data_IF_688729725124
#
_entry.id   IF_688729725124
#
_cell.length_a   1.000
_cell.length_b   1.000
_cell.length_c   1.000
_cell.angle_alpha   90.00
_cell.angle_beta   90.00
_cell.angle_gamma   90.00
#
_symmetry.space_group_name_H-M   'P 1'
#
loop_
_entity.id
_entity.type
_entity.pdbx_description
1 polymer ?
#
# COMPACT_ATOMS: atom_id res chain seq x y z
N UNK A 1 -8.10 18.22 -1.85
CA UNK A 1 -7.79 16.85 -1.51
C UNK A 1 -9.26 15.68 -2.66
N UNK A 2 -8.76 15.38 -3.38
CA UNK A 2 -10.07 15.18 -3.71
C UNK A 2 -10.06 13.39 -4.04
N UNK A 3 -11.17 12.69 -4.05
CA UNK A 3 -11.08 11.25 -4.52
C UNK A 3 -9.77 10.92 -5.28
N UNK A 4 -10.33 11.20 -6.71
CA UNK A 4 -9.44 11.32 -7.81
C UNK A 4 -8.08 11.92 -7.36
N UNK A 5 -7.31 12.24 -6.72
CA UNK A 5 -6.19 12.92 -6.65
C UNK A 5 -5.36 11.63 -5.62
N UNK A 6 -6.12 11.28 -4.35
CA UNK A 6 -5.96 10.25 -3.49
C UNK A 6 -5.83 8.84 -4.80
N UNK A 7 -6.55 8.44 -5.21
CA UNK A 7 -6.39 6.72 -6.28
C UNK A 7 -5.44 7.67 -6.94
N UNK A 8 -4.79 8.60 -7.73
CA UNK A 8 -3.71 8.63 -8.63
C UNK A 8 -2.56 8.67 -7.90
N UNK A 9 -2.51 8.76 -6.38
CA UNK A 9 -1.51 9.02 -6.16
C UNK A 9 -1.30 7.32 -5.24
N UNK A 10 -1.85 7.37 -5.11
CA UNK A 10 -2.25 5.21 -5.05
C UNK A 10 -1.47 4.42 -6.16
N UNK A 11 -2.15 4.53 -7.13
CA UNK A 11 -2.12 3.91 -8.34
C UNK A 11 -0.84 4.52 -9.35
N UNK A 12 -0.63 5.51 -9.19
CA UNK A 12 0.89 5.98 -10.33
C UNK A 12 1.97 6.36 -9.14
N UNK A 13 1.78 6.95 -7.96
CA UNK A 13 2.88 7.48 -7.16
C UNK A 13 3.15 5.87 -6.63
N UNK A 14 2.35 5.70 -5.50
CA UNK A 14 2.93 4.56 -4.45
C UNK A 14 3.03 3.16 -5.30
N UNK A 15 2.07 2.48 -5.36
CA UNK A 15 1.92 1.38 -6.19
C UNK A 15 3.08 1.12 -7.40
N UNK A 16 3.34 2.23 -8.10
CA UNK A 16 4.29 2.23 -8.91
C UNK A 16 5.74 2.54 -8.75
N UNK A 17 6.13 3.05 -7.55
CA UNK A 17 7.31 3.10 -6.60
C UNK A 17 7.90 1.88 -6.16
N UNK A 18 6.50 1.12 -6.00
CA UNK A 18 7.01 -0.09 -5.49
C UNK A 18 7.36 -0.73 -6.54
N UNK A 19 6.92 -1.10 -7.45
CA UNK A 19 6.92 -2.08 -8.58
C UNK A 19 8.49 -1.32 -9.27
N UNK A 20 8.77 -0.21 -9.77
CA UNK A 20 10.13 0.28 -9.58
C UNK A 20 11.03 0.84 -8.97
N UNK A 21 10.73 0.10 -7.55
CA UNK A 21 11.82 0.36 -5.99
C UNK A 21 12.56 1.81 -6.27
N UNK A 22 11.59 2.52 -6.95
CA UNK A 22 12.22 4.07 -6.91
C UNK A 22 11.60 4.85 -4.91
N UNK A 23 13.07 4.34 -4.27
CA UNK A 23 12.61 4.32 -2.80
C UNK A 23 12.74 5.86 -2.28
N UNK A 24 13.29 7.23 -3.40
CA UNK A 24 13.69 7.87 -2.97
C UNK A 24 11.52 8.75 -3.18
N UNK A 25 10.53 8.52 -4.21
CA UNK A 25 9.65 8.47 -4.24
C UNK A 25 8.81 8.20 -3.15
N UNK A 26 8.93 6.95 -2.45
CA UNK A 26 8.11 6.13 -1.13
C UNK A 26 8.87 6.93 -0.26
N UNK A 27 9.99 7.49 0.13
CA UNK A 27 10.57 8.14 1.30
C UNK A 27 9.31 9.48 1.33
N UNK A 28 9.28 10.32 0.06
CA UNK A 28 8.34 11.22 -0.25
C UNK A 28 6.66 10.98 0.09
N UNK A 29 6.76 10.11 -0.11
CA UNK A 29 5.12 9.75 -0.34
C UNK A 29 4.77 8.66 1.71
N UNK A 30 5.46 8.41 2.15
CA UNK A 30 5.45 8.04 3.23
C UNK A 30 5.28 8.67 4.22
N UNK A 31 4.01 9.42 5.37
CA UNK A 31 4.19 10.12 6.14
C UNK A 31 5.40 9.62 7.38
N UNK A 32 6.44 10.80 8.12
CA UNK A 32 7.18 10.58 8.84
C UNK A 32 6.20 9.57 10.09
N UNK A 33 4.90 9.64 10.33
CA UNK A 33 3.78 9.09 11.19
C UNK A 33 3.43 7.65 11.02
N UNK A 34 3.57 7.47 9.22
CA UNK A 34 3.45 6.21 8.91
C UNK A 34 3.51 5.19 9.40
N UNK A 35 2.68 4.02 9.49
CA UNK A 35 2.34 2.43 10.15
C UNK A 35 2.11 1.77 9.40
N UNK A 36 2.56 0.78 9.02
CA UNK A 36 1.83 -0.55 8.16
C UNK A 36 1.53 -1.45 9.11
N UNK A 37 0.36 -2.17 8.97
CA UNK A 37 -0.02 -3.60 9.90
C UNK A 37 -0.43 -4.38 8.90
N UNK A 38 0.31 -5.72 9.10
CA UNK A 38 0.29 -6.74 7.76
C UNK A 38 -0.72 -7.82 8.60
N UNK A 39 -1.00 -8.28 7.66
CA UNK A 39 -2.37 -9.27 8.49
C UNK A 39 -1.67 -10.38 9.04
N UNK A 40 -0.30 -10.80 9.20
CA UNK A 40 -0.59 -11.29 10.29
C UNK A 40 -0.08 -10.58 11.45
N UNK A 41 -0.52 -9.54 11.65
CA UNK A 41 -0.74 -8.27 12.87
C UNK A 41 0.72 -7.81 13.51
N UNK A 42 1.59 -8.12 12.83
CA UNK A 42 3.17 -7.11 12.89
C UNK A 42 2.98 -5.52 12.22
N UNK A 43 3.74 -5.20 12.61
CA UNK A 43 3.42 -3.33 12.91
C UNK A 43 4.82 -3.07 12.54
N UNK A 44 4.94 -1.79 11.30
CA UNK A 44 6.15 -1.84 10.74
C UNK A 44 5.82 -0.24 10.95
N UNK A 45 6.86 0.59 11.14
CA UNK A 45 7.34 2.12 10.44
C UNK A 45 7.65 2.82 9.70
N UNK A 46 7.74 3.79 9.43
CA UNK A 46 8.18 4.18 8.08
C UNK A 46 9.84 3.43 7.70
N UNK A 47 10.65 3.61 8.59
CA UNK A 47 12.16 3.61 8.26
C UNK A 47 12.26 1.66 8.17
N UNK A 48 11.53 1.22 9.38
CA UNK A 48 11.35 -0.38 8.89
C UNK A 48 10.44 -1.03 7.72
N UNK A 49 9.82 -0.29 7.03
CA UNK A 49 9.24 -0.77 5.71
C UNK A 49 10.05 -0.46 4.68
N UNK A 50 10.60 0.94 4.45
CA UNK A 50 11.94 1.04 3.77
C UNK A 50 12.92 0.31 3.83
N UNK A 51 13.31 0.04 4.89
CA UNK A 51 14.32 -1.08 5.15
C UNK A 51 14.06 -2.81 4.57
N UNK A 52 12.93 -2.86 4.88
CA UNK A 52 12.32 -4.25 4.24
C UNK A 52 12.53 -4.11 2.81
N UNK A 53 11.36 -3.18 1.98
CA UNK A 53 11.48 -2.96 0.71
C UNK A 53 12.94 -2.84 -0.08
N UNK A 54 14.18 -2.20 0.78
CA UNK A 54 14.97 -2.39 0.20
C UNK A 54 16.07 -3.69 -0.09
N UNK A 55 15.66 -4.31 1.09
CA UNK A 55 16.31 -5.55 1.49
C UNK A 55 16.14 -6.47 -0.10
N UNK A 56 17.61 -7.17 -0.76
CA UNK A 56 17.78 -7.71 -1.68
C UNK A 56 17.35 -8.86 -1.80
N UNK A 57 16.66 -8.93 -2.91
CA UNK A 57 16.03 -10.07 -3.54
C UNK A 57 14.82 -9.88 -3.26
N UNK A 58 14.06 -8.73 -2.72
CA UNK A 58 12.70 -8.36 -3.33
C UNK A 58 12.29 -7.72 -4.47
N UNK A 59 11.20 -8.17 -4.97
CA UNK A 59 10.71 -7.77 -6.33
C UNK A 59 9.32 -7.97 -6.51
N UNK A 60 8.54 -6.28 -6.00
CA UNK A 60 7.19 -6.47 -6.48
C UNK A 60 6.76 -6.95 -8.01
N UNK A 61 6.45 -7.37 -8.65
CA UNK A 61 6.13 -7.43 -10.19
C UNK A 61 4.90 -6.62 -10.37
N UNK A 62 3.91 -6.99 -9.73
CA UNK A 62 2.05 -6.46 -10.44
C UNK A 62 1.45 -6.28 -9.10
N UNK A 63 0.67 -5.04 -8.99
CA UNK A 63 -0.38 -4.67 -8.29
C UNK A 63 -1.54 -4.44 -9.39
N UNK A 64 -2.15 -5.40 -9.08
CA UNK A 64 -4.02 -5.08 -9.32
C UNK A 64 -4.93 -4.81 -8.74
N UNK A 65 -6.03 -3.86 -9.02
CA UNK A 65 -6.70 -3.63 -8.20
C UNK A 65 -8.41 -3.69 -8.23
N UNK A 66 -9.36 -3.92 -7.30
CA UNK A 66 -10.81 -3.89 -7.52
C UNK A 66 -11.27 -3.49 -6.64
N UNK A 67 -12.65 -3.01 -7.07
CA UNK A 67 -13.37 -2.21 -5.54
C UNK A 67 -12.95 -0.95 -4.97
N UNK A 68 -12.07 -0.27 -5.39
CA UNK A 68 -11.37 1.13 -5.10
C UNK A 68 -12.63 2.20 -4.67
N UNK A 69 -12.41 2.32 -2.97
CA UNK A 69 -13.47 2.84 -2.32
C UNK A 69 -12.57 4.27 -2.11
N UNK A 70 -13.03 5.59 -2.57
CA UNK A 70 -12.09 6.79 -1.75
C UNK A 70 -13.38 7.32 -1.18
N UNK A 71 -12.86 7.70 0.31
CA UNK A 71 -13.55 8.68 1.49
C UNK A 71 -12.72 9.67 1.55
N UNK A 72 -13.19 11.19 1.39
CA UNK A 72 -12.44 11.95 2.01
C UNK A 72 -13.27 12.30 2.98
N UNK A 73 -12.65 12.65 4.40
CA UNK A 73 -13.30 13.20 5.72
C UNK A 73 -12.23 14.58 6.14
N UNK A 74 -12.55 15.73 5.38
CA UNK A 74 -11.91 16.93 5.96
C UNK A 74 -10.35 16.50 5.39
N UNK A 75 -8.99 16.61 6.14
CA UNK A 75 -8.04 16.36 5.44
C UNK A 75 -7.28 15.13 5.18
N UNK A 76 -8.13 14.06 6.05
CA UNK A 76 -7.90 12.74 5.42
C UNK A 76 -8.25 12.03 4.81
N UNK A 77 -8.35 11.59 3.56
CA UNK A 77 -8.98 10.30 2.90
C UNK A 77 -8.84 8.82 3.07
N UNK A 78 -9.82 8.23 3.25
CA UNK A 78 -9.66 6.79 3.21
C UNK A 78 -9.70 5.83 1.84
N UNK A 79 -8.97 5.59 1.58
CA UNK A 79 -8.94 4.45 0.58
C UNK A 79 -8.99 2.85 0.88
N UNK A 80 -10.20 2.53 0.79
CA UNK A 80 -10.53 0.42 0.42
C UNK A 80 -10.63 0.06 -0.80
N UNK A 81 -9.57 -1.06 -1.16
CA UNK A 81 -9.55 -1.42 -2.11
C UNK A 81 -9.51 -3.18 -1.67
N UNK A 82 -9.67 -3.76 -2.45
CA UNK A 82 -8.73 -5.07 -2.77
C UNK A 82 -7.92 -5.35 -3.78
N UNK A 83 -6.53 -5.90 -3.21
CA UNK A 83 -5.49 -5.69 -4.10
C UNK A 83 -4.87 -7.56 -4.39
N UNK A 84 -4.34 -7.70 -5.42
CA UNK A 84 -3.58 -9.24 -6.12
C UNK A 84 -2.41 -8.40 -6.23
N UNK A 85 -1.15 -8.99 -5.46
CA UNK A 85 0.22 -8.25 -5.77
C UNK A 85 0.84 -9.75 -6.17
N UNK A 86 1.53 -9.89 -7.09
CA UNK A 86 2.83 -10.99 -7.42
C UNK A 86 4.22 -10.76 -7.08
N UNK A 87 4.82 -11.08 -6.27
CA UNK A 87 6.16 -10.64 -5.74
C UNK A 87 6.65 -11.60 -5.58
N UNK A 88 8.35 -11.44 -6.01
CA UNK A 88 9.30 -12.21 -5.52
C UNK A 88 10.40 -11.72 -4.44
N UNK A 89 10.97 -13.18 -3.67
CA UNK A 89 11.85 -12.87 -2.58
C UNK A 89 13.01 -13.83 -3.31
N UNK A 90 14.14 -13.42 -3.18
CA UNK A 90 15.25 -14.69 -3.44
C UNK A 90 14.71 -15.38 -4.80
N UNK A 91 14.10 -14.61 -6.12
CA UNK A 91 14.09 -15.56 -6.88
C UNK A 91 12.49 -16.79 -6.35
N UNK A 92 11.71 -16.40 -5.29
CA UNK A 92 10.79 -17.29 -5.30
C UNK A 92 9.53 -16.74 -5.15
N UNK A 93 8.68 -16.74 -6.27
CA UNK A 93 7.60 -15.82 -6.35
C UNK A 93 6.19 -16.10 -5.09
N UNK A 94 5.63 -15.58 -5.26
CA UNK A 94 4.41 -15.09 -4.25
C UNK A 94 3.24 -14.87 -4.60
N UNK A 95 2.00 -14.88 -4.64
CA UNK A 95 0.81 -13.87 -4.63
C UNK A 95 0.28 -13.67 -3.77
N UNK A 96 -0.42 -12.19 -3.49
CA UNK A 96 -1.09 -12.03 -2.22
C UNK A 96 -2.53 -11.29 -2.54
N UNK A 97 -3.79 -11.72 -1.91
CA UNK A 97 -4.94 -11.05 -1.96
C UNK A 97 -5.21 -10.68 -0.81
N UNK A 98 -5.57 -9.41 -0.68
CA UNK A 98 -5.62 -8.10 0.31
C UNK A 98 -6.86 -7.69 -0.05
N UNK A 99 -7.47 -6.88 0.87
CA UNK A 99 -8.16 -6.23 1.36
C UNK A 99 -7.60 -5.06 2.46
N UNK A 100 -7.08 -3.43 1.68
CA UNK A 100 -6.16 -2.91 2.63
C UNK A 100 -6.96 -1.86 2.39
N UNK A 101 -6.60 -0.91 3.79
CA UNK A 101 -6.87 0.51 3.84
C UNK A 101 -5.89 1.53 3.74
N UNK A 102 -5.63 2.22 3.06
CA UNK A 102 -4.80 3.12 3.31
C UNK A 102 -5.25 4.99 3.55
N UNK A 103 -4.80 5.36 4.73
CA UNK A 103 -5.19 6.65 5.16
C UNK A 103 -4.12 7.68 4.49
N UNK A 104 -4.81 8.36 3.85
CA UNK A 104 -4.30 9.28 3.76
C UNK A 104 -4.15 10.69 3.95
N UNK A 105 -3.48 11.88 4.30
CA UNK A 105 -3.28 12.87 5.28
C UNK A 105 -3.26 14.52 4.05
N UNK A 106 -3.50 14.71 4.52
CA UNK A 106 -3.06 16.72 4.07
C UNK A 106 -1.88 16.75 5.10
N UNK A 107 -0.97 17.34 4.83
CA UNK A 107 0.55 17.57 5.80
C UNK A 107 0.91 18.37 4.61
N UNK A 108 0.97 19.85 4.95
CA UNK A 108 1.29 21.01 4.28
C UNK A 108 0.40 21.28 2.77
N UNK A 109 1.08 21.45 2.01
CA UNK A 109 0.62 21.08 0.43
C UNK A 109 1.00 19.77 -0.13
N UNK A 110 1.21 18.37 0.81
CA UNK A 110 1.57 17.34 0.20
C UNK A 110 0.34 16.45 0.67
N UNK A 111 0.37 15.33 0.07
CA UNK A 111 -0.83 14.28 0.07
C UNK A 111 0.73 12.84 0.85
N UNK A 112 0.14 12.56 2.08
CA UNK A 112 1.06 11.50 2.40
C UNK A 112 0.16 10.40 2.98
N UNK A 113 1.04 9.40 2.48
CA UNK A 113 0.13 7.78 3.34
C UNK A 113 0.60 7.65 4.59
N UNK A 114 -0.13 7.57 5.94
CA UNK A 114 -0.04 7.75 6.90
C UNK A 114 -0.30 6.85 7.53
N UNK A 115 -1.12 5.11 7.25
CA UNK A 115 -1.50 3.95 7.58
C UNK A 115 -1.73 3.47 6.20
N UNK A 116 -1.20 2.10 6.37
CA UNK A 116 -1.90 0.78 5.50
C UNK A 116 -1.80 -0.28 6.18
N UNK A 117 -3.04 -0.80 6.52
CA UNK A 117 -3.86 -1.99 6.71
C UNK A 117 -3.87 -3.02 5.94
N UNK A 118 -3.82 -4.37 5.58
CA UNK A 118 -4.06 -5.05 4.99
C UNK A 118 -4.81 -6.73 6.12
N UNK A 119 -6.10 -6.81 5.23
CA UNK A 119 -6.38 -8.46 5.66
C UNK A 119 -6.52 -9.30 4.45
N UNK A 120 -5.90 -10.40 5.01
CA UNK A 120 -6.06 -11.54 3.69
C UNK A 120 -7.80 -11.83 3.46
N UNK A 121 -7.64 -11.78 1.94
CA UNK A 121 -9.25 -12.58 1.65
C UNK A 121 -8.92 -13.93 1.21
N UNK A 122 -10.00 -14.26 2.21
CA UNK A 122 -9.87 -15.94 2.53
C UNK A 122 -10.85 -15.96 1.22
N UNK A 123 -10.42 -17.11 -0.15
CA UNK A 123 -11.31 -17.81 -0.87
C UNK A 123 -11.68 -18.91 -0.59
N UNK A 124 -13.42 -19.08 -0.31
CA UNK A 124 -13.76 -20.30 0.86
C UNK A 124 -14.59 -21.20 -0.70
N UNK A 125 -13.98 -21.07 -1.66
CA UNK A 125 -14.72 -22.26 -2.73
C UNK A 125 -16.04 -21.99 -2.79
N UNK A 126 -16.99 -21.03 -2.10
CA UNK A 126 -18.09 -20.67 -2.23
C UNK A 126 -19.09 -21.73 -1.30
N UNK A 127 -17.88 -22.67 -0.39
CA UNK A 127 -18.78 -23.70 0.45
C UNK A 127 -19.30 -23.03 1.91
N UNK A 128 -20.46 -22.89 1.97
CA UNK A 128 -20.45 -22.90 3.68
C UNK A 128 -21.71 -23.40 4.01
#
# INVERSE_FOLDING_TARGET
>A
MTAAEVLNLHTDGFNRALIQQDYDALERIYSEMYMLVRPDGSVLNKQQVLKDLREQGLRIHSIGLEDAVVRVVGSVAILTVASKTVSSRNGKESQAHVRLVAVYGQEGSAIRLVHFQSTTIVETGGSI
#
